data_IF_785339600448
#
_entry.id   IF_785339600448
#
_cell.length_a   1.000
_cell.length_b   1.000
_cell.length_c   1.000
_cell.angle_alpha   90.00
_cell.angle_beta   90.00
_cell.angle_gamma   90.00
#
_symmetry.space_group_name_H-M   'P 1'
#
loop_
_entity.id
_entity.type
_entity.pdbx_description
1 polymer ?
#
# COMPACT_ATOMS: atom_id res chain seq x y z
N UNK A 1 13.81 -11.57 -12.86
CA UNK A 1 13.12 -12.88 -13.54
C UNK A 1 12.66 -12.10 -15.18
N UNK A 2 12.02 -13.09 -15.92
CA UNK A 2 11.45 -12.59 -17.12
C UNK A 2 10.01 -12.23 -16.13
N UNK A 3 9.13 -10.99 -16.68
CA UNK A 3 7.92 -10.33 -16.45
C UNK A 3 7.02 -11.63 -17.15
N UNK A 4 5.48 -11.57 -16.83
CA UNK A 4 4.65 -12.73 -16.61
C UNK A 4 3.31 -12.42 -17.06
N UNK A 5 3.26 -11.61 -18.47
CA UNK A 5 1.71 -10.34 -18.17
C UNK A 5 0.62 -11.04 -17.61
N UNK A 6 -0.32 -10.36 -17.03
CA UNK A 6 -1.20 -11.18 -16.66
C UNK A 6 -2.17 -11.33 -18.39
N UNK A 7 -1.95 -10.77 -18.86
CA UNK A 7 -2.88 -11.07 -20.13
C UNK A 7 -2.40 -12.30 -21.40
N UNK A 8 -1.49 -12.90 -20.34
CA UNK A 8 -0.74 -14.07 -21.29
C UNK A 8 0.14 -13.61 -22.84
N UNK A 9 0.15 -12.64 -22.88
CA UNK A 9 0.81 -12.26 -24.02
C UNK A 9 2.35 -12.07 -23.63
N UNK A 10 3.00 -12.57 -25.04
CA UNK A 10 4.93 -12.41 -24.73
C UNK A 10 5.36 -11.33 -23.90
N UNK A 11 5.80 -11.05 -22.85
CA UNK A 11 6.69 -10.04 -22.71
C UNK A 11 7.56 -9.71 -23.64
N UNK A 12 7.87 -7.72 -23.30
CA UNK A 12 9.27 -7.08 -23.84
C UNK A 12 9.92 -7.10 -22.36
N UNK A 13 11.29 -7.90 -22.83
CA UNK A 13 12.76 -7.92 -22.27
C UNK A 13 12.27 -6.80 -21.78
N UNK A 14 12.54 -5.97 -20.42
CA UNK A 14 13.05 -4.79 -19.98
C UNK A 14 14.33 -4.90 -19.05
N UNK A 15 15.72 -4.88 -20.15
CA UNK A 15 17.06 -5.35 -19.51
C UNK A 15 17.79 -4.08 -19.90
N UNK A 16 16.79 -3.08 -20.49
CA UNK A 16 18.47 -2.06 -20.98
C UNK A 16 17.44 -1.06 -20.86
N UNK A 17 18.04 0.69 -21.11
CA UNK A 17 17.30 1.80 -21.48
C UNK A 17 16.23 1.96 -22.34
N UNK A 18 17.35 1.24 -23.43
CA UNK A 18 16.48 1.29 -24.67
C UNK A 18 14.88 0.25 -25.16
N UNK A 19 14.70 -0.79 -24.57
CA UNK A 19 13.57 -1.07 -24.02
C UNK A 19 12.80 -0.57 -23.78
N UNK A 20 12.97 0.33 -22.80
CA UNK A 20 12.18 1.27 -21.85
C UNK A 20 11.42 2.23 -22.90
N UNK A 21 12.44 2.46 -23.84
CA UNK A 21 11.83 3.32 -24.98
C UNK A 21 10.71 2.79 -26.11
N UNK A 22 11.20 1.64 -26.23
CA UNK A 22 10.14 0.74 -26.63
C UNK A 22 8.65 0.89 -25.85
N UNK A 23 8.55 0.51 -24.83
CA UNK A 23 7.34 0.50 -24.22
C UNK A 23 6.83 2.16 -23.98
N UNK A 24 7.95 3.04 -23.95
CA UNK A 24 6.89 4.34 -24.29
C UNK A 24 6.38 4.22 -25.79
N UNK A 25 7.26 3.80 -26.80
CA UNK A 25 6.62 4.16 -28.14
C UNK A 25 5.00 3.20 -28.15
N UNK A 26 5.16 1.93 -27.71
CA UNK A 26 3.76 1.08 -27.49
C UNK A 26 2.80 2.16 -26.65
N UNK A 27 3.16 2.93 -25.71
CA UNK A 27 2.24 3.29 -25.06
C UNK A 27 1.71 4.55 -26.04
N UNK A 28 2.65 5.74 -26.46
CA UNK A 28 2.11 6.46 -27.70
C UNK A 28 1.49 5.92 -28.83
N UNK A 29 1.72 4.80 -29.14
CA UNK A 29 0.74 4.62 -30.62
C UNK A 29 -0.48 3.75 -29.90
N UNK A 30 -0.96 3.37 -28.89
CA UNK A 30 -1.82 2.62 -28.20
C UNK A 30 -1.82 1.47 -29.10
N UNK A 31 -1.16 0.81 -29.43
CA UNK A 31 -1.08 -0.48 -30.12
C UNK A 31 -1.32 -1.80 -29.63
N UNK A 32 -1.29 -1.85 -28.16
CA UNK A 32 -1.36 -2.29 -26.99
C UNK A 32 -2.28 -2.13 -26.51
N UNK A 33 -2.55 -3.49 -25.46
CA UNK A 33 -3.38 -3.58 -24.44
C UNK A 33 -2.76 -2.94 -22.96
N UNK A 34 -3.74 -1.60 -22.23
CA UNK A 34 -3.23 -0.93 -21.34
C UNK A 34 -2.37 -1.98 -19.84
N UNK A 35 -3.31 -3.10 -20.03
CA UNK A 35 -3.26 -3.26 -18.59
C UNK A 35 -1.54 -4.80 -18.72
N UNK A 36 -1.23 -5.08 -20.05
CA UNK A 36 -0.17 -5.44 -20.61
C UNK A 36 1.24 -4.58 -20.41
N UNK A 37 0.67 -3.16 -21.00
CA UNK A 37 2.07 -2.18 -20.92
C UNK A 37 2.22 -1.99 -19.52
N UNK A 38 0.94 -1.99 -19.09
CA UNK A 38 0.93 -1.48 -17.18
C UNK A 38 1.84 -2.64 -16.09
N UNK A 39 2.33 -3.50 -16.57
CA UNK A 39 2.78 -5.02 -15.86
C UNK A 39 3.95 -4.66 -16.19
N UNK A 40 4.44 -4.09 -17.43
CA UNK A 40 5.72 -3.70 -17.51
C UNK A 40 6.57 -2.43 -16.87
N UNK A 41 5.48 -1.09 -16.98
CA UNK A 41 5.71 0.07 -15.88
C UNK A 41 5.99 -0.75 -14.83
N UNK A 42 5.23 -1.19 -13.76
CA UNK A 42 5.09 -2.05 -12.53
C UNK A 42 6.46 -2.69 -12.26
N UNK A 43 6.77 -3.19 -13.26
CA UNK A 43 8.21 -3.62 -13.18
C UNK A 43 9.59 -3.41 -13.15
N UNK A 44 9.30 -2.11 -14.36
CA UNK A 44 9.99 -1.39 -14.28
C UNK A 44 10.17 0.27 -13.14
N UNK A 45 8.93 0.24 -12.46
CA UNK A 45 8.98 0.98 -11.11
C UNK A 45 9.54 0.71 -10.21
N UNK A 46 9.96 -0.57 -10.00
CA UNK A 46 10.31 -1.53 -9.22
C UNK A 46 11.56 -1.93 -9.13
N UNK A 47 12.36 -1.92 -10.50
CA UNK A 47 13.53 -2.52 -10.83
C UNK A 47 14.39 -1.11 -10.98
N UNK A 48 14.26 -0.75 -11.54
CA UNK A 48 14.72 0.75 -12.34
C UNK A 48 14.41 1.74 -12.98
N UNK A 49 13.40 2.25 -11.93
CA UNK A 49 12.69 3.67 -12.31
C UNK A 49 13.40 4.90 -12.83
N UNK A 50 15.27 4.40 -12.65
CA UNK A 50 15.51 6.32 -13.14
C UNK A 50 15.47 5.20 -14.97
N UNK A 51 15.30 4.64 -15.38
CA UNK A 51 15.35 4.53 -16.65
C UNK A 51 14.22 5.21 -17.59
N UNK A 52 12.88 5.36 -16.71
CA UNK A 52 12.19 6.13 -17.14
C UNK A 52 12.55 7.65 -17.17
N UNK A 53 13.17 8.26 -16.46
CA UNK A 53 13.39 9.57 -16.19
C UNK A 53 13.43 10.50 -17.54
N UNK A 54 13.83 10.32 -18.94
CA UNK A 54 14.06 11.13 -19.72
C UNK A 54 12.45 10.71 -20.79
N UNK A 55 11.56 9.95 -20.05
CA UNK A 55 9.88 9.72 -20.81
C UNK A 55 9.19 10.66 -20.51
N UNK A 56 9.35 10.86 -18.60
CA UNK A 56 8.06 11.60 -17.76
C UNK A 56 7.91 12.87 -18.30
N UNK A 57 8.12 13.50 -19.24
CA UNK A 57 7.51 14.92 -20.03
C UNK A 57 6.81 14.61 -20.73
N UNK A 58 7.33 13.66 -21.76
CA UNK A 58 6.32 13.02 -22.65
C UNK A 58 5.32 12.21 -22.53
N UNK A 59 5.55 11.90 -21.54
CA UNK A 59 4.10 10.79 -20.96
C UNK A 59 3.26 11.63 -19.76
N UNK A 60 3.79 12.72 -19.39
CA UNK A 60 2.78 13.71 -18.43
C UNK A 60 2.30 14.54 -19.74
N UNK A 61 2.64 14.73 -20.49
CA UNK A 61 2.11 16.18 -21.65
C UNK A 61 1.11 15.55 -22.67
N UNK A 62 1.02 13.63 -22.86
CA UNK A 62 -0.01 13.38 -24.03
C UNK A 62 -0.30 12.26 -23.46
N UNK A 63 0.71 11.20 -22.62
CA UNK A 63 -0.23 9.65 -22.40
C UNK A 63 -0.73 9.17 -21.44
N UNK A 64 -0.93 10.17 -20.03
CA UNK A 64 -1.08 9.67 -18.78
C UNK A 64 -2.52 9.09 -18.99
N UNK A 65 -3.63 9.25 -19.84
CA UNK A 65 -4.81 8.60 -19.86
C UNK A 65 -4.15 7.10 -20.61
N UNK A 66 -3.69 6.79 -21.04
CA UNK A 66 -3.34 5.74 -21.28
C UNK A 66 -2.20 4.35 -20.50
N UNK A 67 -1.16 5.84 -19.81
CA UNK A 67 -0.27 4.77 -18.83
C UNK A 67 -1.12 4.74 -17.39
N UNK A 68 -1.81 3.66 -17.78
CA UNK A 68 -2.42 2.47 -16.63
C UNK A 68 -1.53 2.06 -16.16
N UNK A 69 -1.05 2.67 -14.91
CA UNK A 69 -0.17 1.96 -14.10
C UNK A 69 -1.06 2.70 -12.51
N UNK A 70 -0.74 1.75 -11.69
CA UNK A 70 -1.16 2.19 -10.15
C UNK A 70 -0.62 2.93 -9.58
N UNK A 71 -1.19 4.10 -8.40
CA UNK A 71 -0.61 5.43 -8.20
C UNK A 71 0.98 5.19 -7.29
N UNK A 72 0.93 4.17 -7.11
CA UNK A 72 2.75 3.09 -6.30
C UNK A 72 3.27 3.67 -7.02
N UNK A 73 3.10 2.92 -8.50
CA UNK A 73 4.15 2.95 -9.48
C UNK A 73 4.56 4.02 -10.53
N UNK A 74 3.36 5.33 -10.27
CA UNK A 74 3.49 6.22 -10.92
C UNK A 74 4.52 7.42 -9.82
N UNK A 75 4.21 7.13 -8.31
CA UNK A 75 5.48 7.03 -7.54
C UNK A 75 6.55 6.82 -7.55
N UNK A 76 7.02 5.91 -7.97
CA UNK A 76 8.59 5.41 -8.20
C UNK A 76 8.40 6.27 -9.91
N UNK A 77 7.74 6.35 -11.09
CA UNK A 77 7.89 6.14 -12.23
C UNK A 77 8.32 7.99 -12.29
N UNK A 78 7.58 9.01 -12.01
CA UNK A 78 6.89 10.32 -11.44
C UNK A 78 7.86 11.19 -10.58
N UNK A 79 8.43 10.22 -9.69
CA UNK A 79 9.06 10.73 -8.44
C UNK A 79 10.12 11.75 -8.76
N UNK A 80 9.86 12.80 -8.61
CA UNK A 80 10.59 14.54 -9.08
C UNK A 80 10.81 14.81 -10.20
N UNK A 81 9.76 14.53 -11.25
CA UNK A 81 9.80 14.96 -12.67
C UNK A 81 9.65 16.43 -12.35
N UNK A 82 10.49 16.97 -14.07
CA UNK A 82 10.60 18.43 -13.71
C UNK A 82 9.38 19.45 -13.92
N UNK A 83 9.57 20.36 -12.78
CA UNK A 83 8.52 21.97 -13.02
C UNK A 83 7.53 22.02 -14.82
N UNK A 84 8.24 21.50 -15.45
CA UNK A 84 7.69 21.69 -16.90
C UNK A 84 6.66 20.64 -16.73
N UNK A 85 6.62 19.25 -15.81
CA UNK A 85 5.51 18.50 -16.09
C UNK A 85 4.33 18.89 -14.70
N UNK A 86 5.08 19.52 -13.82
CA UNK A 86 3.68 20.10 -12.48
C UNK A 86 3.38 21.31 -13.12
N UNK A 87 4.15 22.59 -14.53
CA UNK A 87 3.29 23.11 -15.23
C UNK A 87 2.07 22.79 -15.91
N UNK A 88 2.58 21.73 -16.27
CA UNK A 88 1.62 21.22 -17.79
C UNK A 88 0.30 20.51 -16.80
N UNK A 89 0.59 19.70 -15.47
CA UNK A 89 -0.77 19.22 -15.25
C UNK A 89 -1.56 20.31 -14.10
N UNK A 90 -1.08 21.35 -13.73
CA UNK A 90 -1.66 21.99 -12.96
C UNK A 90 -2.51 22.99 -13.91
N UNK A 91 -1.69 23.22 -15.44
CA UNK A 91 -2.75 23.75 -16.20
C UNK A 91 -4.05 23.21 -16.21
N UNK A 92 -3.96 21.63 -17.03
CA UNK A 92 -4.89 20.94 -17.25
C UNK A 92 -5.62 20.80 -15.85
N UNK A 93 -5.70 20.40 -14.87
CA UNK A 93 -6.42 21.20 -13.62
C UNK A 93 -7.34 22.00 -13.24
N UNK A 94 -6.95 23.05 -13.92
CA UNK A 94 -7.59 24.80 -13.97
C UNK A 94 -8.82 24.23 -14.79
N UNK A 95 -8.16 23.89 -16.28
CA UNK A 95 -9.20 23.69 -17.08
C UNK A 95 -10.13 22.40 -16.92
N UNK A 96 -10.02 21.50 -16.16
CA UNK A 96 -10.40 20.29 -16.28
C UNK A 96 -10.37 19.77 -15.12
N UNK A 97 -10.87 19.23 -14.17
CA UNK A 97 -10.85 18.71 -13.08
C UNK A 97 -10.62 17.11 -13.11
N UNK A 98 -9.60 16.68 -14.08
CA UNK A 98 -8.93 15.04 -14.41
C UNK A 98 -8.49 14.31 -12.98
N UNK A 99 -9.28 13.11 -12.65
CA UNK A 99 -8.51 12.31 -11.94
C UNK A 99 -6.64 11.95 -12.03
N UNK A 100 -6.69 11.51 -13.40
CA UNK A 100 -5.14 11.04 -13.40
C UNK A 100 -3.94 12.26 -13.67
N UNK A 101 -4.97 13.27 -13.61
CA UNK A 101 -3.89 14.66 -13.69
C UNK A 101 -3.33 15.09 -12.08
N UNK A 102 -4.64 14.92 -11.22
CA UNK A 102 -3.88 15.17 -10.26
C UNK A 102 -3.38 13.60 -9.28
N UNK A 103 -3.51 12.78 -10.16
CA UNK A 103 -2.82 11.52 -9.20
C UNK A 103 -1.41 11.67 -9.52
N UNK A 104 -1.08 12.19 -11.06
CA UNK A 104 0.00 12.39 -11.57
C UNK A 104 1.05 13.31 -11.14
N UNK A 105 0.04 14.55 -10.46
CA UNK A 105 1.05 15.91 -9.86
C UNK A 105 1.01 15.19 -8.28
N UNK A 106 0.59 13.97 -7.80
CA UNK A 106 0.51 13.79 -6.60
C UNK A 106 1.64 12.75 -6.32
N UNK A 107 2.03 11.89 -7.29
CA UNK A 107 3.20 10.88 -7.62
C UNK A 107 4.31 11.85 -7.70
N UNK A 108 4.55 13.32 -8.68
CA UNK A 108 5.64 14.05 -8.66
C UNK A 108 6.36 13.80 -7.22
N UNK A 109 5.72 14.40 -6.32
CA UNK A 109 6.30 14.47 -4.81
C UNK A 109 7.01 16.22 -4.91
N UNK A 110 7.31 16.66 -6.03
CA UNK A 110 8.19 17.79 -5.58
C UNK A 110 7.98 19.16 -4.79
N UNK A 111 8.59 20.06 -4.37
CA UNK A 111 8.07 20.93 -3.69
C UNK A 111 7.42 21.89 -4.68
N UNK A 112 7.45 22.00 -5.61
CA UNK A 112 6.55 22.47 -7.21
C UNK A 112 5.10 21.79 -7.16
N UNK A 113 4.96 20.48 -7.35
CA UNK A 113 3.82 19.98 -7.52
C UNK A 113 3.13 19.68 -5.98
N UNK A 114 4.02 19.76 -4.54
CA UNK A 114 3.48 20.06 -3.84
C UNK A 114 2.81 21.52 -3.27
N UNK A 115 3.11 22.24 -4.03
CA UNK A 115 2.69 24.38 -3.74
C UNK A 115 1.16 24.11 -4.83
N UNK A 116 1.39 23.83 -6.28
CA UNK A 116 0.33 23.35 -7.07
C UNK A 116 -0.86 22.54 -6.59
N UNK A 117 -0.81 21.38 -5.91
CA UNK A 117 -1.63 20.52 -5.04
C UNK A 117 -2.57 21.61 -4.55
N UNK A 118 -1.67 22.60 -3.17
CA UNK A 118 -2.29 23.06 -1.83
C UNK A 118 -2.47 24.95 -3.05
N UNK A 119 -2.62 24.90 -4.25
CA UNK A 119 -2.78 25.91 -4.84
C UNK A 119 -4.42 25.47 -5.86
N UNK A 120 -4.74 24.33 -6.43
CA UNK A 120 -5.55 23.85 -6.60
C UNK A 120 -6.79 23.29 -6.07
N UNK A 121 -6.56 23.13 -4.56
CA UNK A 121 -7.65 22.61 -3.86
C UNK A 121 -7.61 24.42 -2.95
N UNK A 122 -6.78 25.68 -2.76
CA UNK A 122 -7.27 26.32 -2.74
C UNK A 122 -8.69 27.04 -3.98
N UNK A 123 -8.32 26.66 -4.56
CA UNK A 123 -8.96 27.59 -6.13
C UNK A 123 -10.33 26.40 -6.74
N UNK A 124 -10.64 25.52 -5.40
CA UNK A 124 -12.01 24.67 -5.54
C UNK A 124 -11.24 23.41 -6.27
N UNK A 125 -10.34 22.72 -6.63
CA UNK A 125 -10.42 21.36 -6.84
C UNK A 125 -10.62 20.44 -5.69
N UNK A 126 -10.30 19.43 -6.12
CA UNK A 126 -11.08 18.22 -5.35
C UNK A 126 -10.17 17.73 -4.22
N UNK A 127 -10.39 17.92 -2.93
CA UNK A 127 -9.15 17.59 -2.00
C UNK A 127 -9.19 15.93 -1.54
N UNK A 128 -10.42 15.44 -1.70
CA UNK A 128 -10.71 14.18 -1.04
C UNK A 128 -9.30 13.40 -2.20
N UNK A 129 -9.27 13.52 -3.45
CA UNK A 129 -8.10 12.66 -4.44
C UNK A 129 -6.98 12.92 -3.70
N UNK A 130 -6.92 14.08 -3.28
CA UNK A 130 -5.22 14.63 -2.75
C UNK A 130 -4.71 13.83 -1.65
N UNK A 131 -5.92 13.95 -0.55
CA UNK A 131 -5.93 13.00 0.89
C UNK A 131 -5.50 11.74 0.92
N UNK A 132 -6.48 10.73 0.04
CA UNK A 132 -6.66 9.66 -0.74
C UNK A 132 -5.46 9.08 -1.03
N UNK A 133 -4.29 10.22 -1.59
CA UNK A 133 -3.25 9.81 -2.24
C UNK A 133 -2.24 9.70 -0.91
N UNK A 134 -2.50 10.09 0.13
CA UNK A 134 -1.56 10.61 1.37
C UNK A 134 -1.02 12.04 1.47
N UNK A 135 -1.87 12.96 0.47
CA UNK A 135 -1.24 14.01 0.53
C UNK A 135 -1.90 15.14 1.01
N UNK A 136 -1.39 15.87 2.51
CA UNK A 136 -2.21 16.67 3.88
C UNK A 136 -2.13 18.32 2.79
N UNK A 137 -3.15 18.58 2.44
CA UNK A 137 -3.36 20.10 2.39
C UNK A 137 -3.28 21.06 3.76
N UNK A 138 -2.83 21.63 4.05
CA UNK A 138 -3.23 22.94 5.10
C UNK A 138 -3.23 23.87 4.43
N UNK A 139 -3.88 24.79 5.79
CA UNK A 139 -4.83 25.80 5.29
C UNK A 139 -4.21 26.95 4.91
N UNK A 140 -2.61 26.75 5.06
CA UNK A 140 -1.78 27.74 4.05
C UNK A 140 -0.51 26.78 3.96
N UNK A 141 0.39 27.55 3.16
CA UNK A 141 1.37 26.91 2.46
C UNK A 141 1.55 25.65 1.65
N UNK A 142 2.60 25.21 1.45
CA UNK A 142 2.52 23.82 0.56
C UNK A 142 1.80 22.42 0.87
N UNK A 143 1.34 21.76 0.18
CA UNK A 143 0.43 20.54 0.26
C UNK A 143 1.83 20.02 1.55
N UNK A 144 2.05 18.84 1.98
CA UNK A 144 3.09 17.39 2.53
C UNK A 144 2.20 16.71 2.49
N UNK A 145 3.60 15.30 1.86
CA UNK A 145 3.31 14.61 1.92
C UNK A 145 3.43 13.59 3.46
N UNK A 146 2.05 12.37 3.88
CA UNK A 146 1.72 12.00 4.92
C UNK A 146 2.79 11.25 5.29
N UNK A 147 2.95 10.39 4.11
CA UNK A 147 3.68 9.18 4.51
C UNK A 147 5.19 9.40 3.99
N UNK A 148 5.66 8.08 4.59
CA UNK A 148 7.54 8.22 4.39
C UNK A 148 7.22 6.99 3.02
N UNK A 149 7.95 7.90 1.77
CA UNK A 149 8.25 6.66 0.98
C UNK A 149 9.03 5.30 1.04
N UNK A 150 9.69 5.60 2.29
CA UNK A 150 10.46 4.36 2.88
C UNK A 150 9.84 3.34 3.26
N UNK A 151 9.79 2.18 2.75
CA UNK A 151 8.57 0.95 3.68
C UNK A 151 9.68 0.35 4.43
N UNK A 152 9.12 -0.30 5.01
CA UNK A 152 10.62 -1.96 5.56
C UNK A 152 10.10 -3.55 5.05
N UNK A 153 10.13 -4.17 5.18
CA UNK A 153 10.33 -5.64 4.59
C UNK A 153 9.78 -6.59 5.85
N UNK A 154 8.82 -7.61 6.38
CA UNK A 154 8.83 -7.77 7.81
C UNK A 154 9.22 -9.10 6.55
N UNK A 155 10.25 -10.26 7.76
CA UNK A 155 11.00 -11.69 7.15
C UNK A 155 10.44 -12.25 8.53
N UNK A 156 10.19 -13.61 8.08
CA UNK A 156 9.83 -15.09 8.60
C UNK A 156 11.04 -15.49 8.77
N UNK A 157 11.58 -15.73 10.45
CA UNK A 157 12.71 -16.64 10.46
C UNK A 157 12.26 -18.05 10.87
N UNK A 158 11.83 -19.32 10.49
CA UNK A 158 11.19 -20.27 10.64
C UNK A 158 11.80 -21.02 11.74
N UNK A 159 11.62 -21.44 13.15
CA UNK A 159 12.00 -22.47 13.96
C UNK A 159 11.49 -22.07 14.92
N UNK A 160 11.80 -23.20 16.43
CA UNK A 160 11.01 -23.04 17.70
C UNK A 160 11.94 -22.50 18.79
N UNK A 161 10.95 -20.87 18.89
CA UNK A 161 11.93 -20.03 19.63
C UNK A 161 10.96 -19.68 21.19
N UNK A 162 11.36 -20.72 22.00
CA UNK A 162 10.19 -20.32 23.43
C UNK A 162 10.52 -19.14 24.29
N UNK A 163 11.42 -18.63 24.00
CA UNK A 163 12.06 -17.62 25.03
C UNK A 163 12.05 -16.29 24.77
N UNK A 164 11.28 -16.35 23.09
CA UNK A 164 11.07 -14.98 22.40
C UNK A 164 9.82 -14.30 23.17
N UNK A 165 9.67 -12.58 23.12
CA UNK A 165 8.30 -12.60 22.94
C UNK A 165 7.62 -12.90 21.69
N UNK A 166 6.88 -14.02 21.63
CA UNK A 166 6.26 -14.64 20.37
C UNK A 166 5.38 -13.22 19.50
N UNK A 167 5.50 -12.55 18.65
CA UNK A 167 4.87 -11.44 17.91
C UNK A 167 3.48 -11.79 17.15
N UNK A 168 3.76 -13.30 17.28
CA UNK A 168 2.26 -14.23 16.37
C UNK A 168 1.86 -15.12 17.47
N UNK A 169 0.70 -15.21 17.33
CA UNK A 169 -0.28 -16.34 17.77
C UNK A 169 -0.51 -15.83 19.37
N UNK A 170 -0.19 -14.56 19.57
CA UNK A 170 -0.39 -14.44 21.15
C UNK A 170 -2.44 -14.85 22.00
N UNK A 171 -2.26 -15.19 22.74
CA UNK A 171 -3.56 -15.52 23.42
C UNK A 171 -4.31 -14.43 23.17
N UNK A 172 -5.59 -14.25 22.91
CA UNK A 172 -6.58 -13.28 22.61
C UNK A 172 -6.58 -12.22 23.65
N UNK A 173 -6.84 -12.63 24.70
CA UNK A 173 -6.93 -12.03 26.62
C UNK A 173 -5.36 -10.81 25.59
N UNK A 174 -4.31 -11.05 25.83
CA UNK A 174 -3.61 -10.17 25.00
C UNK A 174 -3.73 -8.73 24.23
N UNK A 175 -4.40 -9.30 23.08
CA UNK A 175 -4.77 -8.09 22.36
C UNK A 175 -6.05 -7.36 22.35
N UNK A 176 -7.63 -7.76 22.69
CA UNK A 176 -8.49 -7.38 23.44
C UNK A 176 -8.76 -7.55 24.69
N UNK A 177 -9.43 -6.24 25.37
CA UNK A 177 -9.66 -5.53 26.77
C UNK A 177 -11.09 -6.68 27.26
N UNK A 178 -11.63 -7.36 26.53
CA UNK A 178 -12.79 -8.25 26.94
C UNK A 178 -13.05 -9.00 26.08
N UNK A 179 -12.19 -10.15 25.87
CA UNK A 179 -12.28 -11.63 24.83
C UNK A 179 -13.58 -11.89 24.39
N UNK A 180 -14.58 -12.14 25.73
CA UNK A 180 -15.94 -13.09 25.79
C UNK A 180 -16.88 -12.14 25.21
N UNK A 181 -16.63 -10.99 24.94
CA UNK A 181 -17.59 -10.24 24.16
C UNK A 181 -17.42 -9.96 22.62
N UNK A 182 -15.91 -9.78 22.55
CA UNK A 182 -15.29 -9.48 21.25
C UNK A 182 -15.24 -10.03 20.01
N UNK A 183 -15.28 -9.76 18.75
CA UNK A 183 -15.64 -10.65 17.61
C UNK A 183 -14.09 -11.27 17.77
N UNK A 184 -12.80 -10.80 17.52
CA UNK A 184 -11.77 -10.65 17.70
C UNK A 184 -11.54 -12.34 18.04
N UNK A 185 -11.01 -13.70 17.34
CA UNK A 185 -10.74 -14.80 17.44
C UNK A 185 -9.10 -15.15 17.34
N UNK A 186 -8.53 -14.55 16.41
CA UNK A 186 -7.78 -15.10 15.94
C UNK A 186 -6.41 -13.49 15.84
N UNK A 187 -5.02 -13.83 16.06
CA UNK A 187 -4.04 -12.89 16.13
C UNK A 187 -3.10 -13.35 15.26
N UNK A 188 -2.81 -12.55 14.30
CA UNK A 188 -1.52 -12.92 13.28
C UNK A 188 -0.53 -12.90 14.05
N UNK A 189 0.03 -11.20 14.24
CA UNK A 189 1.08 -10.59 14.82
C UNK A 189 0.63 -9.09 15.42
N UNK A 190 2.32 -8.58 16.22
CA UNK A 190 2.20 -7.91 17.08
C UNK A 190 3.32 -7.25 16.76
N UNK A 191 3.17 -5.88 16.30
CA UNK A 191 3.94 -4.64 15.62
C UNK A 191 4.85 -4.02 16.77
N UNK A 192 5.69 -3.94 17.20
CA UNK A 192 6.74 -2.96 18.01
C UNK A 192 6.96 -1.49 17.25
N UNK A 193 6.01 -0.39 17.27
CA UNK A 193 5.77 0.80 16.37
C UNK A 193 6.85 1.55 16.10
N UNK A 194 7.60 1.44 17.49
CA UNK A 194 9.01 2.20 17.14
C UNK A 194 10.34 1.66 16.28
N UNK A 195 10.11 -0.08 15.78
CA UNK A 195 10.60 -0.57 15.14
C UNK A 195 10.12 -0.08 13.33
N UNK A 196 9.44 0.76 13.20
CA UNK A 196 8.42 1.02 11.84
C UNK A 196 8.58 2.46 11.57
N UNK A 197 9.57 3.11 10.48
CA UNK A 197 10.17 3.90 10.04
C UNK A 197 8.76 4.75 9.54
N UNK A 198 8.18 6.06 9.85
CA UNK A 198 6.76 6.94 8.96
C UNK A 198 5.64 6.76 9.80
N UNK A 199 5.37 6.08 10.61
CA UNK A 199 4.51 6.51 11.63
C UNK A 199 4.19 6.76 12.37
N UNK A 200 3.33 7.29 12.70
CA UNK A 200 3.14 8.08 13.56
C UNK A 200 3.01 7.77 15.01
N UNK A 201 3.21 9.46 15.88
CA UNK A 201 3.58 8.89 17.79
C UNK A 201 2.19 8.29 17.75
N UNK A 202 2.52 7.11 18.96
CA UNK A 202 1.17 6.24 18.42
C UNK A 202 1.67 6.19 20.91
N UNK A 203 0.21 5.97 21.21
CA UNK A 203 0.55 5.84 22.46
C UNK A 203 0.18 4.45 23.26
N UNK A 204 0.30 3.34 22.52
CA UNK A 204 0.46 1.96 22.83
C UNK A 204 2.10 1.67 21.93
N UNK A 205 2.70 0.68 22.80
CA UNK A 205 4.70 0.33 22.41
C UNK A 205 4.34 -0.73 20.67
N UNK A 206 2.89 -0.85 21.08
CA UNK A 206 2.65 -2.08 19.59
C UNK A 206 1.15 -2.00 19.32
N UNK A 207 0.95 -2.18 18.62
CA UNK A 207 -0.50 -2.34 17.36
C UNK A 207 -0.44 -4.40 17.04
N UNK A 208 -1.46 -4.92 17.16
CA UNK A 208 -1.80 -5.91 17.14
C UNK A 208 -2.80 -5.99 15.55
N UNK A 209 -2.01 -7.22 14.60
CA UNK A 209 -3.20 -7.51 13.79
C UNK A 209 -3.65 -8.80 13.74
N UNK A 210 -5.67 -8.48 13.98
CA UNK A 210 -6.01 -9.46 14.33
C UNK A 210 -7.10 -9.91 13.51
N UNK A 211 -7.88 -10.82 13.61
CA UNK A 211 -9.11 -11.39 12.85
C UNK A 211 -10.37 -11.39 13.73
N UNK A 212 -11.20 -11.69 13.11
CA UNK A 212 -12.96 -11.68 13.47
C UNK A 212 -13.10 -13.08 12.90
N UNK A 213 -14.27 -14.34 13.25
CA UNK A 213 -14.02 -15.38 12.99
C UNK A 213 -14.86 -15.31 11.64
N UNK A 214 -14.08 -15.08 10.47
CA UNK A 214 -14.64 -14.80 9.24
C UNK A 214 -13.50 -15.22 7.79
N UNK A 215 -13.85 -15.70 6.64
CA UNK A 215 -13.23 -16.18 5.60
C UNK A 215 -13.39 -15.40 4.32
N UNK A 216 -14.33 -14.72 4.26
CA UNK A 216 -14.51 -13.25 3.54
C UNK A 216 -14.01 -11.98 3.85
N UNK A 217 -14.40 -11.06 2.80
CA UNK A 217 -13.83 -9.83 3.23
C UNK A 217 -14.20 -9.21 4.50
N UNK A 218 -13.05 -8.35 5.07
CA UNK A 218 -14.25 -7.73 6.34
C UNK A 218 -12.71 -6.78 6.67
N UNK A 219 -13.13 -5.52 7.44
CA UNK A 219 -13.31 -4.36 8.02
C UNK A 219 -13.44 -4.53 9.77
N UNK A 220 -11.65 -5.10 10.59
CA UNK A 220 -12.60 -4.33 11.85
C UNK A 220 -11.58 -2.95 12.20
N UNK A 221 -12.72 -1.82 12.86
CA UNK A 221 -12.13 -0.76 13.62
C UNK A 221 -12.07 -1.20 14.79
N UNK A 222 -11.23 -0.93 15.51
CA UNK A 222 -10.91 -0.54 16.69
C UNK A 222 -10.86 0.72 17.87
N UNK A 223 -10.57 0.74 19.10
CA UNK A 223 -9.59 1.75 19.85
C UNK A 223 -8.96 0.84 20.29
N UNK A 224 -7.65 1.59 20.24
CA UNK A 224 -6.51 1.27 21.09
C UNK A 224 -6.17 1.57 22.59
N UNK A 225 -6.36 1.05 23.49
CA UNK A 225 -6.15 0.93 24.71
C UNK A 225 -4.48 1.83 25.05
N UNK A 226 -4.37 2.48 26.40
CA UNK A 226 -3.09 2.69 26.86
C UNK A 226 -1.89 1.66 26.94
N UNK A 227 -2.82 0.44 27.44
CA UNK A 227 -1.91 -0.89 27.57
C UNK A 227 -1.50 -1.64 26.26
N UNK A 228 -2.24 -1.19 25.10
CA UNK A 228 -1.87 -1.69 23.75
C UNK A 228 -3.20 -2.77 23.31
N UNK A 229 -4.04 -2.88 24.02
CA UNK A 229 -5.37 -3.95 24.41
C UNK A 229 -6.44 -2.97 23.46
N UNK A 230 -7.09 -3.96 22.72
CA UNK A 230 -8.09 -3.22 21.50
C UNK A 230 -9.79 -3.09 22.63
N UNK A 231 -10.20 -2.68 22.37
CA UNK A 231 -11.88 -2.41 22.33
C UNK A 231 -12.82 -2.07 21.80
N UNK A 232 -13.75 -1.68 21.65
CA UNK A 232 -15.08 -1.47 21.10
C UNK A 232 -15.01 -1.95 19.40
N UNK A 233 -14.62 -3.35 19.11
CA UNK A 233 -14.09 -3.61 18.15
C UNK A 233 -15.51 -3.77 17.22
N UNK A 234 -15.77 -3.38 15.73
CA UNK A 234 -16.48 -3.19 15.64
C UNK A 234 -16.37 -4.56 13.92
N UNK A 235 -16.98 -5.32 13.63
CA UNK A 235 -16.54 -5.81 12.21
C UNK A 235 -17.99 -4.94 11.42
N UNK A 236 -17.19 -4.26 10.23
CA UNK A 236 -17.77 -4.42 8.55
C UNK A 236 -17.46 -5.47 7.84
N UNK A 237 -18.48 -6.01 7.15
CA UNK A 237 -18.06 -7.74 6.49
C UNK A 237 -18.81 -7.21 4.90
N UNK A 238 -18.09 -6.68 3.94
CA UNK A 238 -18.15 -6.62 3.21
C UNK A 238 -18.35 -6.85 1.69
N UNK A 239 -18.15 -8.41 2.21
CA UNK A 239 -19.01 -9.49 1.21
C UNK A 239 -19.27 -11.00 1.56
N UNK A 240 -20.42 -11.68 1.24
CA UNK A 240 -20.78 -13.06 1.84
C UNK A 240 -19.46 -13.74 0.80
N UNK A 241 -18.94 -15.26 1.28
CA UNK A 241 -17.91 -15.73 0.30
C UNK A 241 -18.55 -16.36 -0.90
N UNK A 242 -18.03 -16.58 -2.17
CA UNK A 242 -18.06 -17.03 -3.03
C UNK A 242 -17.94 -18.51 -2.37
N UNK A 243 -18.19 -19.45 -2.84
CA UNK A 243 -17.60 -20.66 -1.92
C UNK A 243 -16.83 -22.06 -2.88
N UNK A 244 -16.60 -21.27 -3.98
CA UNK A 244 -15.48 -22.16 -5.28
C UNK A 244 -14.06 -21.86 -4.91
N UNK A 245 -13.09 -22.68 -5.63
CA UNK A 245 -11.91 -23.05 -5.93
C UNK A 245 -10.79 -22.50 -4.68
N UNK A 246 -10.24 -22.76 -3.74
CA UNK A 246 -9.05 -23.59 -3.34
C UNK A 246 -8.79 -24.49 -3.00
N UNK A 247 -7.46 -25.26 -2.96
CA UNK A 247 -6.89 -26.44 -2.64
C UNK A 247 -5.97 -25.85 -1.32
N UNK A 248 -6.02 -26.35 0.04
CA UNK A 248 -5.04 -26.42 0.91
C UNK A 248 -3.67 -26.68 1.02
N UNK A 249 -2.72 -25.97 1.16
CA UNK A 249 -0.98 -26.41 1.44
C UNK A 249 -1.15 -26.79 2.69
N UNK A 250 -0.51 -27.86 3.47
CA UNK A 250 -0.49 -28.18 4.64
C UNK A 250 0.88 -28.25 5.22
N UNK A 251 1.93 -27.42 4.38
CA UNK A 251 3.27 -27.32 4.93
C UNK A 251 3.78 -25.63 5.67
N UNK A 252 2.97 -24.75 5.90
CA UNK A 252 3.35 -23.50 6.09
C UNK A 252 3.70 -23.71 7.60
N UNK A 253 5.04 -23.24 8.25
CA UNK A 253 5.37 -23.43 9.64
C UNK A 253 5.79 -22.37 10.44
N UNK A 254 5.47 -22.56 11.65
CA UNK A 254 5.97 -21.78 13.06
C UNK A 254 7.52 -20.72 13.01
N UNK A 255 7.54 -19.61 12.98
CA UNK A 255 8.78 -18.85 13.35
C UNK A 255 8.64 -17.64 13.70
N UNK A 256 9.86 -16.66 14.24
CA UNK A 256 9.88 -15.47 14.50
C UNK A 256 9.83 -14.65 13.46
N UNK A 257 9.43 -13.07 13.73
CA UNK A 257 9.36 -12.07 12.95
C UNK A 257 10.10 -11.17 12.88
N UNK A 258 11.32 -10.87 11.79
CA UNK A 258 12.27 -9.59 11.75
C UNK A 258 12.20 -8.59 10.95
N UNK A 259 12.05 -7.61 11.57
CA UNK A 259 11.98 -6.45 10.45
C UNK A 259 13.54 -6.02 9.95
N UNK A 260 13.74 -6.12 8.80
CA UNK A 260 15.13 -5.45 7.58
C UNK A 260 14.52 -4.32 7.03
N UNK A 261 15.47 -3.82 7.02
CA UNK A 261 15.82 -2.46 5.79
C UNK A 261 15.37 -2.91 4.19
N UNK A 262 14.77 -2.49 3.43
CA UNK A 262 14.61 -2.62 2.33
C UNK A 262 16.49 -2.42 1.82
N UNK A 263 16.75 -4.06 0.94
CA UNK A 263 18.00 -3.49 0.82
C UNK A 263 18.71 -4.56 -0.63
N UNK A 264 19.88 -4.43 -1.21
CA UNK A 264 20.21 -4.99 -2.28
C UNK A 264 19.78 -6.69 -3.19
N UNK A 265 19.60 -7.35 -2.23
CA UNK A 265 19.34 -8.26 -2.15
C UNK A 265 17.54 -9.09 -2.65
N UNK A 266 17.35 -7.49 -2.10
CA UNK A 266 15.50 -7.86 -2.40
C UNK A 266 15.57 -6.80 -3.48
N UNK A 267 15.26 -7.41 -4.86
CA UNK A 267 14.32 -6.94 -5.93
C UNK A 267 12.84 -6.62 -5.49
N UNK A 268 11.89 -5.36 -5.27
CA UNK A 268 10.89 -5.22 -4.97
C UNK A 268 10.14 -4.67 -6.50
N UNK A 269 8.88 -5.41 -6.74
CA UNK A 269 7.66 -4.36 -7.38
C UNK A 269 7.13 -4.73 -6.52
N UNK A 270 5.49 -3.64 -6.75
CA UNK A 270 4.09 -3.90 -6.09
C UNK A 270 3.33 -5.33 -6.81
N UNK A 271 2.91 -5.98 -5.94
CA UNK A 271 1.95 -7.36 -6.35
C UNK A 271 2.69 -8.66 -5.04
N UNK A 272 3.49 -9.32 -5.14
CA UNK A 272 3.42 -10.35 -4.17
C UNK A 272 4.86 -10.37 -3.07
N UNK A 273 5.08 -10.36 -2.31
CA UNK A 273 6.16 -10.61 -1.02
C UNK A 273 6.20 -12.22 -1.28
N UNK A 274 4.96 -12.69 -2.01
CA UNK A 274 4.83 -14.35 -1.51
C UNK A 274 6.39 -14.63 -2.57
N UNK A 275 6.37 -14.35 -3.37
CA UNK A 275 7.85 -15.15 -4.09
C UNK A 275 9.10 -14.90 -3.73
N UNK A 276 9.33 -13.83 -2.61
CA UNK A 276 10.67 -13.66 -1.69
C UNK A 276 10.39 -14.79 -0.33
N UNK A 277 11.39 -15.65 -0.79
CA UNK A 277 11.31 -16.80 0.68
C UNK A 277 11.73 -16.01 2.00
N UNK A 278 11.08 -16.32 2.79
CA UNK A 278 11.11 -15.32 4.42
C UNK A 278 10.80 -14.35 4.55
N UNK A 279 9.97 -13.70 4.14
CA UNK A 279 9.49 -12.65 3.67
C UNK A 279 8.18 -13.08 4.35
N UNK A 280 7.36 -12.24 4.90
CA UNK A 280 5.96 -11.91 5.34
C UNK A 280 5.87 -10.61 5.31
N UNK A 281 5.04 -9.84 4.91
CA UNK A 281 4.72 -8.75 4.57
C UNK A 281 5.86 -7.53 4.25
N UNK A 282 5.04 -6.08 3.90
CA UNK A 282 5.50 -4.85 4.22
C UNK A 282 5.15 -3.83 5.43
N UNK A 283 5.66 -2.95 5.71
CA UNK A 283 5.34 -1.76 6.57
C UNK A 283 5.36 -0.80 6.12
N UNK A 284 4.75 0.21 6.85
CA UNK A 284 4.86 1.34 6.46
C UNK A 284 4.51 2.11 5.51
N UNK A 285 4.08 3.69 5.25
CA UNK A 285 3.78 4.14 3.58
C UNK A 285 2.54 4.48 3.36
N UNK A 286 2.12 5.21 2.64
CA UNK A 286 0.42 4.83 1.88
C UNK A 286 0.05 3.69 1.77
N UNK A 287 -1.34 3.17 1.97
CA UNK A 287 -1.72 2.10 1.38
C UNK A 287 -1.90 1.70 0.28
N UNK A 288 -0.89 2.38 -0.40
CA UNK A 288 -1.36 2.28 -1.98
C UNK A 288 -0.98 1.08 -2.63
N UNK A 289 -2.29 0.64 -3.31
CA UNK A 289 -2.22 -1.01 -4.15
C UNK A 289 -3.01 -1.90 -3.19
N UNK A 290 -3.61 -1.26 -1.59
CA UNK A 290 -4.70 -2.37 -1.05
C UNK A 290 -5.60 -1.48 -1.42
N UNK A 291 -6.51 -1.95 -1.77
CA UNK A 291 -8.59 -1.61 -1.90
C UNK A 291 -8.96 -2.36 -1.12
N UNK A 292 -10.01 -1.70 -0.25
CA UNK A 292 -10.24 -0.37 0.27
C UNK A 292 -9.25 0.73 0.81
N UNK A 293 -8.71 1.68 0.46
CA UNK A 293 -8.02 2.24 2.08
C UNK A 293 -8.85 2.70 2.97
N UNK A 294 -8.21 2.11 4.22
CA UNK A 294 -9.43 2.78 5.28
C UNK A 294 -9.32 4.03 5.46
N UNK A 295 -10.14 4.77 5.85
CA UNK A 295 -10.58 5.99 6.32
C UNK A 295 -11.10 5.45 7.96
N UNK A 296 -10.51 6.63 9.05
CA UNK A 296 -10.69 6.72 10.24
C UNK A 296 -12.53 7.02 10.52
N UNK A 297 -12.75 6.10 10.80
CA UNK A 297 -14.58 6.34 11.06
C UNK A 297 -14.50 7.58 11.79
N UNK A 298 -13.94 7.95 12.74
CA UNK A 298 -14.04 9.18 13.65
C UNK A 298 -13.50 10.44 12.72
N UNK A 299 -12.78 10.68 12.22
CA UNK A 299 -11.82 11.86 11.60
C UNK A 299 -12.03 11.66 10.29
N UNK A 300 -12.21 11.11 9.48
CA UNK A 300 -12.55 10.85 7.89
C UNK A 300 -10.60 10.69 7.09
N UNK A 301 -9.93 10.56 7.80
CA UNK A 301 -8.68 10.88 7.55
C UNK A 301 -8.09 9.24 6.87
N UNK A 302 -7.43 9.56 6.03
CA UNK A 302 -6.64 8.06 5.30
C UNK A 302 -6.00 7.79 6.93
N UNK A 303 -5.52 6.74 6.75
CA UNK A 303 -5.32 5.82 7.90
C UNK A 303 -3.49 5.40 7.33
N UNK A 304 -2.68 5.16 8.37
CA UNK A 304 -1.32 4.95 8.25
C UNK A 304 -1.42 3.66 8.25
N UNK A 305 -0.89 2.66 7.06
CA UNK A 305 -0.58 1.70 6.64
C UNK A 305 0.76 0.77 7.51
N UNK A 306 0.50 0.27 8.78
CA UNK A 306 1.38 -0.27 9.62
C UNK A 306 2.23 -1.81 8.84
N UNK A 307 1.02 -2.63 8.93
CA UNK A 307 1.84 -3.80 8.06
C UNK A 307 0.81 -4.58 7.18
N UNK A 308 1.28 -4.90 5.94
CA UNK A 308 0.38 -6.20 5.39
C UNK A 308 1.19 -7.52 5.49
N UNK A 309 0.72 -8.57 5.79
CA UNK A 309 1.02 -9.96 5.57
C UNK A 309 0.17 -10.94 4.89
N UNK A 310 0.70 -11.82 4.37
CA UNK A 310 -0.17 -12.84 3.79
C UNK A 310 -0.44 -13.98 4.60
N UNK A 311 -1.79 -14.37 4.92
CA UNK A 311 -2.02 -15.54 5.79
C UNK A 311 -2.16 -16.07 5.29
N UNK A 312 -1.78 -17.71 5.25
CA UNK A 312 -2.17 -19.42 4.99
C UNK A 312 -3.36 -19.95 6.05
N UNK A 313 -4.03 -18.96 6.61
CA UNK A 313 -4.76 -20.03 7.31
C UNK A 313 -6.12 -19.38 7.31
N UNK A 314 -6.77 -20.97 6.89
CA UNK A 314 -8.14 -21.02 6.31
C UNK A 314 -8.94 -20.74 6.99
N UNK A 315 -9.24 -20.92 8.36
CA UNK A 315 -9.78 -20.74 9.23
C UNK A 315 -10.54 -19.26 9.95
N UNK A 316 -9.48 -18.53 9.32
CA UNK A 316 -9.63 -16.60 9.26
C UNK A 316 -9.07 -16.34 8.31
N UNK A 317 -8.87 -17.13 7.05
CA UNK A 317 -9.35 -17.06 5.76
C UNK A 317 -7.59 -16.73 5.26
N UNK A 318 -7.39 -17.41 3.59
CA UNK A 318 -6.36 -16.91 2.79
C UNK A 318 -6.14 -15.49 2.48
N UNK A 319 -5.25 -15.19 1.90
CA UNK A 319 -4.73 -13.50 1.70
C UNK A 319 -4.11 -12.70 2.33
N UNK A 320 -3.99 -12.01 2.08
CA UNK A 320 -3.31 -10.49 2.31
C UNK A 320 -4.15 -9.57 3.72
N UNK A 321 -3.52 -9.56 4.69
CA UNK A 321 -4.30 -8.90 6.34
C UNK A 321 -3.50 -7.82 6.43
N UNK A 322 -4.09 -6.51 6.60
CA UNK A 322 -3.27 -5.55 6.57
C UNK A 322 -4.00 -4.57 8.03
N UNK A 323 -2.95 -3.78 8.58
CA UNK A 323 -3.00 -2.89 9.77
C UNK A 323 -3.11 -1.82 9.13
N UNK A 324 -3.88 -1.11 9.68
CA UNK A 324 -3.93 0.76 9.71
C UNK A 324 -3.62 1.47 11.22
N UNK A 325 -3.30 2.45 10.82
CA UNK A 325 -3.64 3.60 12.34
C UNK A 325 -4.04 5.09 12.25
N UNK A 326 -5.26 5.06 12.84
CA UNK A 326 -5.34 6.43 12.59
C UNK A 326 -4.54 7.47 13.58
N UNK A 327 -3.66 8.06 13.61
CA UNK A 327 -2.71 8.97 13.99
C UNK A 327 -3.30 10.23 14.98
N UNK A 328 -4.19 10.63 14.59
CA UNK A 328 -5.45 11.80 15.75
C UNK A 328 -6.11 11.01 16.94
N UNK A 329 -6.55 9.78 16.59
CA UNK A 329 -7.75 8.74 16.79
C UNK A 329 -7.63 7.80 18.10
N UNK A 330 -6.62 7.81 18.10
CA UNK A 330 -6.26 6.14 18.19
C UNK A 330 -6.73 4.84 17.88
N UNK A 331 -7.49 5.24 16.58
CA UNK A 331 -8.44 3.87 15.93
C UNK A 331 -7.37 3.09 15.36
N UNK A 332 -7.37 1.92 14.93
CA UNK A 332 -6.83 0.96 14.41
C UNK A 332 -8.09 0.00 13.29
N UNK A 333 -7.21 0.21 12.33
CA UNK A 333 -8.35 -0.95 10.97
C UNK A 333 -7.52 -1.75 10.87
N UNK A 334 -8.15 -2.87 10.92
CA UNK A 334 -7.34 -4.22 10.36
C UNK A 334 -8.38 -4.70 9.37
N UNK A 335 -7.71 -5.33 8.05
CA UNK A 335 -8.44 -5.83 6.97
C UNK A 335 -8.24 -6.92 6.28
N UNK A 336 -9.43 -7.53 5.74
CA UNK A 336 -8.73 -8.73 5.00
C UNK A 336 -9.08 -8.18 3.87
N UNK A 337 -8.06 -7.91 2.44
CA UNK A 337 -8.04 -7.30 0.91
C UNK A 337 -8.08 -8.66 0.41
N UNK A 338 -8.84 -9.07 -0.31
CA UNK A 338 -8.58 -10.41 -1.77
C UNK A 338 -9.89 -10.62 -2.02
N UNK A 339 -9.95 -10.53 -3.25
CA UNK A 339 -9.71 -11.75 -4.55
C UNK A 339 -8.48 -12.18 -5.17
N UNK A 340 -8.08 -12.94 -4.96
CA UNK A 340 -6.64 -13.44 -5.26
C UNK A 340 -6.57 -12.90 -6.75
#
# INVERSE_FOLDING_TARGET
>A
MPIEPVTGEPPIPVDSPEDVAVLVEHLARGDRDPAWLGDHFAYLAGTRPQWFQPYQEQVVDGLLERFEVAFDDQCQLLAGAPDACVQTLARRLRDSQDFHDALALSAIGTGAALTAIAEDVRNGGDREIYEDSGIRIPSTGPAEPRFSPHRRAVFLEPGDFPDAEHPVGLPIDRVVADPSSSPVVWHYLSLRLADVPGLPAWPAERAHLAAPASTGRWTVFAESGADGRYHGEQVVDEDEPDDDEFTDEPDFGRGRVLLRPYGPDLVYSNGHVHTTPGLVGTAGGPPIGLYPNPSCPSCKRLMFHAVTVSSMVREHGDGPRSLYLCEDCQTVAMTATGWN
#
